data_IF_569736586750
#
_entry.id   IF_569736586750
#
_cell.length_a   1.000
_cell.length_b   1.000
_cell.length_c   1.000
_cell.angle_alpha   90.00
_cell.angle_beta   90.00
_cell.angle_gamma   90.00
#
_symmetry.space_group_name_H-M   'P 1'
#
loop_
_entity.id
_entity.type
_entity.pdbx_description
1 polymer ?
#
# COMPACT_ATOMS: atom_id res chain seq x y z
N UNK A 1 15.45 14.38 -4.19
CA UNK A 1 14.52 14.40 -5.21
C UNK A 1 14.95 15.55 -6.40
N UNK A 2 15.82 16.07 -6.75
CA UNK A 2 16.31 16.78 -8.19
C UNK A 2 17.46 15.55 -8.62
N UNK A 3 18.35 15.37 -7.45
CA UNK A 3 19.72 14.84 -8.13
C UNK A 3 19.37 13.50 -8.67
N UNK A 4 18.38 12.75 -8.38
CA UNK A 4 17.62 11.79 -8.23
C UNK A 4 16.70 11.43 -9.20
N UNK A 5 16.51 12.38 -9.52
CA UNK A 5 15.55 13.02 -11.21
C UNK A 5 14.36 12.28 -11.15
N UNK A 6 13.86 12.79 -9.53
CA UNK A 6 12.46 12.50 -9.74
C UNK A 6 11.67 13.87 -9.48
N UNK A 7 12.10 14.87 -9.51
CA UNK A 7 11.21 16.38 -9.83
C UNK A 7 12.02 17.31 -10.53
N UNK A 8 11.47 18.14 -11.22
CA UNK A 8 12.50 19.15 -12.09
C UNK A 8 11.87 20.24 -11.87
N UNK A 9 12.61 21.35 -12.12
CA UNK A 9 12.28 23.04 -12.01
C UNK A 9 10.94 23.04 -13.26
N UNK A 10 9.42 23.88 -12.84
CA UNK A 10 8.99 24.01 -13.43
C UNK A 10 8.04 25.43 -13.33
N UNK A 11 7.35 26.00 -14.20
CA UNK A 11 6.91 27.75 -14.49
C UNK A 11 5.74 27.19 -14.62
N UNK A 12 4.76 26.32 -14.27
CA UNK A 12 3.70 26.04 -14.66
C UNK A 12 2.36 27.01 -13.96
N UNK A 13 1.19 27.34 -13.99
CA UNK A 13 0.11 27.71 -12.91
C UNK A 13 -0.67 27.51 -12.10
N UNK A 14 0.02 26.02 -11.81
CA UNK A 14 -0.51 24.97 -10.70
C UNK A 14 0.78 24.83 -10.18
N UNK A 15 0.20 24.78 -8.75
CA UNK A 15 1.22 24.76 -7.09
C UNK A 15 0.27 24.08 -6.04
N UNK A 16 1.29 23.57 -5.61
CA UNK A 16 0.08 22.36 -4.39
C UNK A 16 1.21 22.99 -3.27
N UNK A 17 0.87 22.97 -2.06
CA UNK A 17 0.83 23.60 -0.62
C UNK A 17 1.99 22.34 -0.39
N UNK A 18 3.16 21.71 0.26
CA UNK A 18 4.10 20.86 1.12
C UNK A 18 3.86 20.79 2.45
N UNK A 19 4.02 19.83 2.48
CA UNK A 19 4.03 18.83 4.43
C UNK A 19 4.73 18.02 4.46
N UNK A 20 5.73 18.55 5.62
CA UNK A 20 6.28 17.78 6.20
C UNK A 20 5.99 16.86 7.63
N UNK A 21 6.27 16.25 7.54
CA UNK A 21 5.66 14.82 8.64
C UNK A 21 6.86 14.25 9.37
N UNK A 22 6.97 14.21 10.49
CA UNK A 22 8.36 13.69 11.05
C UNK A 22 7.50 11.74 11.18
N UNK A 23 8.36 11.30 10.76
CA UNK A 23 7.75 9.51 11.72
C UNK A 23 8.33 9.55 12.91
N UNK A 24 8.10 8.12 13.21
CA UNK A 24 7.96 7.69 14.87
C UNK A 24 9.91 7.28 14.18
N UNK A 25 10.62 6.71 13.73
CA UNK A 25 11.71 6.69 13.45
C UNK A 25 12.89 7.92 13.24
N UNK A 26 12.44 9.32 13.69
CA UNK A 26 13.29 10.25 13.30
C UNK A 26 12.97 11.27 11.86
N UNK A 27 12.68 9.98 10.69
CA UNK A 27 12.88 10.80 9.51
C UNK A 27 11.43 11.58 8.82
N UNK A 28 11.68 12.36 7.96
CA UNK A 28 10.69 13.17 7.68
C UNK A 28 9.65 12.84 6.38
N UNK A 29 8.58 12.67 6.28
CA UNK A 29 8.27 12.74 4.61
C UNK A 29 7.58 13.66 4.41
N UNK A 30 8.02 14.02 2.91
CA UNK A 30 7.81 15.20 2.12
C UNK A 30 6.58 14.76 1.45
N UNK A 31 5.23 15.45 1.75
CA UNK A 31 4.14 15.32 1.06
C UNK A 31 3.61 16.39 0.61
N UNK A 32 2.85 15.83 -0.64
CA UNK A 32 2.12 17.34 -1.42
C UNK A 32 0.69 17.40 -1.23
N UNK A 33 0.38 18.82 -1.07
CA UNK A 33 -1.19 18.49 -0.78
C UNK A 33 -2.61 18.75 -1.92
N UNK A 34 -2.37 17.30 -2.23
CA UNK A 34 -3.26 17.32 -3.90
C UNK A 34 -4.75 17.23 -4.11
N UNK A 35 -5.56 17.87 -2.55
CA UNK A 35 -6.48 17.99 -2.30
C UNK A 35 -7.56 18.42 -3.44
N UNK A 36 -7.09 19.81 -3.57
CA UNK A 36 -7.66 20.34 -4.77
C UNK A 36 -7.59 20.15 -6.24
N UNK A 37 -6.51 19.47 -6.53
CA UNK A 37 -5.99 18.67 -7.71
C UNK A 37 -6.91 17.26 -7.70
N UNK A 38 -7.36 16.64 -7.07
CA UNK A 38 -7.96 15.63 -6.51
C UNK A 38 -9.85 15.80 -6.74
N UNK A 39 -10.32 16.75 -6.49
CA UNK A 39 -10.93 17.21 -6.45
C UNK A 39 -12.09 17.93 -7.90
N UNK A 40 -10.60 18.12 -8.73
CA UNK A 40 -11.12 18.80 -10.25
C UNK A 40 -10.98 17.50 -11.30
N UNK A 41 -10.13 16.49 -10.89
CA UNK A 41 -9.38 14.92 -11.23
C UNK A 41 -10.42 14.22 -11.51
N UNK A 42 -10.78 13.65 -12.83
CA UNK A 42 -12.26 12.48 -12.95
C UNK A 42 -11.14 11.13 -12.37
N UNK A 43 -12.14 10.86 -11.58
CA UNK A 43 -11.46 9.39 -11.07
C UNK A 43 -11.99 8.19 -11.80
N UNK A 44 -10.77 7.40 -11.91
CA UNK A 44 -10.28 6.30 -12.62
C UNK A 44 -10.73 5.33 -11.83
N UNK A 45 -11.44 4.49 -10.88
CA UNK A 45 -12.02 4.02 -10.22
C UNK A 45 -12.09 2.32 -10.56
N UNK A 46 -11.02 1.64 -10.01
CA UNK A 46 -11.03 0.05 -10.29
C UNK A 46 -11.63 -0.59 -8.81
N UNK A 47 -12.52 -1.20 -8.75
CA UNK A 47 -13.26 -2.36 -7.56
C UNK A 47 -12.00 -2.95 -6.80
N UNK A 48 -11.23 -2.83 -5.69
CA UNK A 48 -10.66 -3.22 -4.75
C UNK A 48 -12.03 -4.22 -4.32
N UNK A 49 -11.07 -5.60 -4.35
CA UNK A 49 -12.30 -6.82 -4.03
C UNK A 49 -12.26 -6.60 -2.24
N UNK A 50 -13.03 -7.06 -1.77
CA UNK A 50 -13.02 -7.10 -0.46
C UNK A 50 -12.34 -7.64 0.62
N UNK A 51 -11.85 -7.63 1.65
CA UNK A 51 -11.13 -8.36 2.52
C UNK A 51 -11.35 -9.43 2.55
N UNK A 52 -12.83 -9.48 2.50
CA UNK A 52 -13.53 -11.43 3.45
C UNK A 52 -13.73 -11.97 1.99
N UNK A 53 -13.87 -11.50 1.14
CA UNK A 53 -13.94 -12.15 -0.75
C UNK A 53 -12.24 -12.77 -0.75
N UNK A 54 -11.59 -12.16 -0.68
CA UNK A 54 -10.18 -12.30 -0.86
C UNK A 54 -9.58 -13.36 0.23
N UNK A 55 -10.09 -13.89 1.37
CA UNK A 55 -9.58 -14.55 2.47
C UNK A 55 -10.67 -15.62 2.14
N UNK A 56 -12.02 -15.92 1.55
CA UNK A 56 -12.71 -16.88 1.13
C UNK A 56 -11.91 -17.78 0.34
N UNK A 57 -11.49 -17.04 -0.84
CA UNK A 57 -10.76 -17.47 -1.97
C UNK A 57 -9.71 -18.04 -1.63
N UNK A 58 -9.04 -18.05 -0.40
CA UNK A 58 -8.18 -18.85 0.16
C UNK A 58 -8.37 -19.50 0.81
N UNK A 59 -9.04 -20.33 1.16
CA UNK A 59 -9.55 -20.95 2.25
C UNK A 59 -8.96 -22.56 1.72
N UNK A 60 -9.01 -23.37 2.73
CA UNK A 60 -8.25 -24.94 2.14
C UNK A 60 -6.83 -24.46 1.87
N UNK A 61 -5.96 -23.70 1.61
CA UNK A 61 -4.78 -23.81 1.69
C UNK A 61 -3.86 -23.75 2.34
N UNK A 62 -2.88 -24.49 2.12
CA UNK A 62 -1.51 -24.86 3.12
C UNK A 62 -0.51 -24.16 3.56
N UNK A 63 -0.17 -23.41 2.60
CA UNK A 63 1.02 -22.47 2.57
C UNK A 63 0.64 -21.04 1.62
N UNK A 64 1.39 -19.87 2.22
CA UNK A 64 1.18 -18.84 1.80
C UNK A 64 2.41 -18.02 1.44
N UNK A 65 2.42 -17.41 0.41
CA UNK A 65 3.47 -16.08 0.40
C UNK A 65 2.94 -14.60 0.33
N UNK A 66 3.87 -13.88 0.60
CA UNK A 66 2.85 -12.94 0.40
C UNK A 66 4.02 -11.62 0.05
N UNK A 67 3.60 -10.94 -1.14
CA UNK A 67 5.20 -10.23 -1.93
C UNK A 67 4.23 -8.70 -1.62
N UNK A 68 5.15 -7.86 -1.27
CA UNK A 68 5.07 -6.37 -0.74
C UNK A 68 5.40 -5.76 -1.98
N UNK A 69 5.04 -5.05 -2.69
CA UNK A 69 5.40 -4.63 -3.97
C UNK A 69 5.69 -2.91 -3.20
N UNK A 70 6.95 -2.29 -3.15
CA UNK A 70 6.98 -0.93 -2.78
C UNK A 70 6.82 -0.42 -4.16
N UNK A 71 5.46 0.23 -4.08
CA UNK A 71 5.29 1.38 -4.82
C UNK A 71 5.92 2.38 -5.05
N UNK A 72 7.62 2.76 -5.14
CA UNK A 72 8.04 4.06 -5.35
C UNK A 72 8.11 4.64 -6.66
N UNK A 73 7.31 5.60 -7.09
CA UNK A 73 7.09 6.37 -8.67
C UNK A 73 8.77 5.94 -8.72
N UNK A 74 9.13 4.98 -9.44
CA UNK A 74 10.31 4.95 -10.23
C UNK A 74 11.23 3.58 -9.73
N UNK A 75 10.99 2.92 -8.77
CA UNK A 75 11.71 1.74 -8.85
C UNK A 75 10.86 0.83 -7.81
N UNK A 76 10.90 -0.65 -8.41
CA UNK A 76 10.52 -1.76 -7.78
C UNK A 76 11.13 -2.57 -7.18
N UNK A 77 11.12 -2.69 -6.11
CA UNK A 77 11.82 -3.38 -5.37
C UNK A 77 10.76 -4.35 -4.56
N UNK A 78 10.82 -5.67 -4.86
CA UNK A 78 9.72 -6.73 -4.01
C UNK A 78 10.56 -7.89 -3.54
N UNK A 79 9.82 -7.60 -2.19
CA UNK A 79 10.12 -8.60 -0.98
C UNK A 79 9.12 -9.46 -0.92
N UNK A 80 9.88 -10.92 -0.25
CA UNK A 80 8.95 -12.09 -0.81
C UNK A 80 9.31 -12.71 0.58
N UNK A 81 8.48 -12.58 1.77
CA UNK A 81 7.83 -13.81 2.58
C UNK A 81 7.19 -15.16 2.71
N UNK A 82 7.80 -16.45 3.23
CA UNK A 82 6.55 -17.43 2.44
C UNK A 82 6.32 -17.99 4.61
N UNK A 83 5.42 -18.34 4.73
CA UNK A 83 4.97 -18.77 5.92
C UNK A 83 3.86 -19.86 5.79
N UNK A 84 4.42 -21.11 6.28
CA UNK A 84 2.84 -22.39 6.45
C UNK A 84 1.89 -21.57 7.30
N UNK A 85 1.10 -22.04 7.38
CA UNK A 85 -0.22 -22.41 8.71
C UNK A 85 0.07 -23.04 9.22
N UNK A 86 0.03 -22.58 10.58
CA UNK A 86 -0.37 -22.99 11.81
C UNK A 86 -1.49 -23.78 12.13
N UNK A 87 -1.29 -25.09 12.38
CA UNK A 87 -2.68 -26.10 12.82
C UNK A 87 -3.57 -25.34 13.39
N UNK A 88 -4.80 -24.84 13.52
CA UNK A 88 -5.89 -24.52 14.36
C UNK A 88 -6.13 -25.49 15.14
N UNK A 89 -6.06 -25.20 16.52
CA UNK A 89 -6.65 -25.85 17.39
C UNK A 89 -7.52 -26.60 17.12
N UNK A 90 -8.03 -28.16 17.65
CA UNK A 90 -9.57 -28.84 17.12
C UNK A 90 -9.93 -28.00 17.79
N UNK A 91 -11.38 -27.54 16.88
CA UNK A 91 -12.43 -26.93 17.39
C UNK A 91 -13.08 -28.39 18.04
N UNK A 92 -13.03 -27.92 19.77
CA UNK A 92 -14.06 -29.03 20.51
C UNK A 92 -15.28 -29.02 19.99
N UNK A 93 -15.54 -30.02 19.83
CA UNK A 93 -16.79 -30.54 19.58
C UNK A 93 -17.03 -30.91 20.61
N UNK A 94 -17.98 -30.05 21.90
CA UNK A 94 -18.60 -30.87 22.73
C UNK A 94 -19.99 -31.46 22.15
N UNK A 95 -19.91 -32.59 22.45
CA UNK A 95 -20.36 -33.91 22.34
C UNK A 95 -21.25 -33.15 23.70
N UNK A 96 -22.51 -33.18 23.71
CA UNK A 96 -23.82 -33.02 24.86
C UNK A 96 -24.61 -33.97 24.41
#
# INVERSE_FOLDING_TARGET
>A
MVDNGIIVESSGPWASSIVLVKKKDGSTRFCIHCRKLNEITIKDSYPLPRIDDTLDALNGRQWFSTLDLKVDTGKSRSNLTKKKRQPSPPTRTLAI
#
